data_IF_691891310097
#
_entry.id   IF_691891310097
#
_cell.length_a   1.000
_cell.length_b   1.000
_cell.length_c   1.000
_cell.angle_alpha   90.00
_cell.angle_beta   90.00
_cell.angle_gamma   90.00
#
_symmetry.space_group_name_H-M   'P 1'
#
loop_
_entity.id
_entity.type
_entity.pdbx_description
1 polymer ?
#
# COMPACT_ATOMS: atom_id res chain seq x y z
N UNK A 1 -32.72 34.96 61.66
CA UNK A 1 -31.77 35.67 59.95
C UNK A 1 -30.96 34.76 59.94
N UNK A 2 -31.55 33.52 58.64
CA UNK A 2 -30.91 32.26 58.87
C UNK A 2 -30.14 32.32 57.34
N UNK A 3 -28.94 32.15 57.11
CA UNK A 3 -28.46 32.16 55.83
C UNK A 3 -28.55 30.35 55.36
N UNK A 4 -29.31 30.15 54.15
CA UNK A 4 -29.26 28.89 53.85
C UNK A 4 -27.82 28.95 52.76
N UNK A 5 -26.75 28.37 52.86
CA UNK A 5 -25.85 28.03 51.74
C UNK A 5 -26.20 26.89 50.74
N UNK A 6 -26.17 27.24 49.60
CA UNK A 6 -26.66 26.10 48.34
C UNK A 6 -25.51 25.88 47.73
N UNK A 7 -25.10 24.18 48.15
CA UNK A 7 -24.39 23.78 47.73
C UNK A 7 -24.54 23.21 46.58
N UNK A 8 -23.70 23.73 45.52
CA UNK A 8 -23.48 23.28 43.80
C UNK A 8 -23.09 22.00 43.67
N UNK A 9 -23.61 21.30 43.46
CA UNK A 9 -22.43 19.39 43.37
C UNK A 9 -22.65 19.54 41.88
N UNK A 10 -21.06 20.10 41.53
CA UNK A 10 -21.07 20.02 39.81
C UNK A 10 -20.86 19.00 39.88
N UNK A 11 -21.34 17.85 39.06
CA UNK A 11 -21.54 16.80 38.22
C UNK A 11 -20.02 17.03 37.12
N UNK A 12 -19.15 16.33 37.73
CA UNK A 12 -17.90 16.26 37.07
C UNK A 12 -18.39 14.50 36.08
N UNK A 13 -19.09 14.82 35.20
CA UNK A 13 -19.13 13.82 33.68
C UNK A 13 -18.03 13.29 33.68
N UNK A 14 -16.93 12.31 34.00
CA UNK A 14 -16.09 11.59 33.62
C UNK A 14 -16.35 10.70 32.82
N UNK A 15 -16.43 11.30 31.49
CA UNK A 15 -16.34 10.25 29.87
C UNK A 15 -15.10 9.47 30.19
N UNK A 16 -15.52 8.58 30.99
CA UNK A 16 -14.81 6.88 30.75
C UNK A 16 -14.30 6.56 29.29
N UNK A 17 -13.40 7.28 28.65
CA UNK A 17 -12.78 7.15 27.55
C UNK A 17 -12.45 5.10 28.19
N UNK A 18 -13.41 4.20 26.99
CA UNK A 18 -13.03 3.03 27.27
C UNK A 18 -11.85 2.77 26.44
N UNK A 19 -10.60 2.09 27.09
CA UNK A 19 -9.00 1.92 26.89
C UNK A 19 -9.50 0.70 26.16
N UNK A 20 -10.04 0.44 24.62
CA UNK A 20 -10.02 -0.52 24.49
C UNK A 20 -8.63 -1.26 24.00
N UNK A 21 -8.34 -1.93 24.26
CA UNK A 21 -6.71 -2.71 24.94
C UNK A 21 -6.45 -2.37 23.00
N UNK A 22 -5.47 -1.68 22.84
CA UNK A 22 -4.67 -1.35 21.18
C UNK A 22 -4.52 -2.81 20.86
N UNK A 23 -5.50 -3.50 20.09
CA UNK A 23 -4.96 -4.47 19.24
C UNK A 23 -4.56 -4.22 18.01
N UNK A 24 -3.05 -5.24 17.64
CA UNK A 24 -2.30 -5.02 16.76
C UNK A 24 -2.69 -5.34 15.66
N UNK A 25 -3.03 -4.61 14.39
CA UNK A 25 -3.34 -4.73 13.26
C UNK A 25 -2.21 -4.76 12.51
N UNK A 26 -1.94 -5.84 11.43
CA UNK A 26 -1.47 -6.45 10.76
C UNK A 26 -1.71 -6.17 9.09
N UNK A 27 -1.39 -4.95 7.99
CA UNK A 27 -1.74 -4.70 7.01
C UNK A 27 -0.60 -5.58 6.36
N UNK A 28 -1.10 -6.03 5.17
CA UNK A 28 0.00 -6.55 3.94
C UNK A 28 -0.36 -5.80 2.76
N UNK A 29 0.43 -5.75 2.04
CA UNK A 29 0.35 -5.15 0.26
C UNK A 29 1.15 -6.04 -0.64
N UNK A 30 0.38 -6.29 -1.76
CA UNK A 30 1.46 -7.32 -2.31
C UNK A 30 0.44 -7.07 -4.15
N UNK A 31 1.71 -6.59 -5.22
CA UNK A 31 1.44 -6.52 -6.54
C UNK A 31 1.34 -8.46 -6.69
N UNK A 32 0.22 -8.81 -7.37
CA UNK A 32 0.34 -9.96 -7.41
C UNK A 32 -0.11 -10.32 -8.88
N UNK A 33 0.45 -9.65 -9.42
CA UNK A 33 0.27 -10.02 -11.12
C UNK A 33 -0.08 -11.09 -11.89
N UNK A 34 -1.99 -11.10 -11.41
CA UNK A 34 -3.14 -11.89 -11.62
C UNK A 34 -2.95 -12.51 -10.52
N UNK A 35 -4.41 -12.47 -10.00
CA UNK A 35 -5.04 -13.20 -8.33
C UNK A 35 -5.26 -14.46 -9.09
N UNK A 36 -5.80 -14.70 -9.86
CA UNK A 36 -6.17 -16.63 -10.13
C UNK A 36 -5.20 -17.02 -10.72
N UNK A 37 -3.94 -16.82 -11.44
CA UNK A 37 -2.72 -17.35 -11.73
C UNK A 37 -2.00 -17.81 -10.37
N UNK A 38 -2.37 -16.92 -9.76
CA UNK A 38 -1.25 -17.40 -8.74
C UNK A 38 -2.15 -17.56 -7.17
N UNK A 39 -3.94 -17.82 -7.08
CA UNK A 39 -4.33 -18.00 -6.11
C UNK A 39 -4.23 -18.81 -5.19
N UNK A 40 -3.33 -20.05 -5.07
CA UNK A 40 -2.86 -20.69 -4.43
C UNK A 40 -1.46 -19.97 -3.18
N UNK A 41 -0.49 -19.34 -3.89
CA UNK A 41 0.19 -18.60 -3.06
C UNK A 41 -0.38 -17.25 -2.16
N UNK A 42 -1.53 -17.08 -2.66
CA UNK A 42 -2.06 -15.69 -2.23
C UNK A 42 -2.79 -16.68 -0.74
N UNK A 43 -3.74 -17.78 -1.46
CA UNK A 43 -4.22 -18.43 0.14
C UNK A 43 -3.00 -18.91 1.07
N UNK A 44 -1.73 -19.46 0.69
CA UNK A 44 -0.58 -20.05 1.25
C UNK A 44 -0.29 -18.85 2.43
N UNK A 45 0.36 -17.67 1.65
CA UNK A 45 0.68 -16.34 2.47
C UNK A 45 -0.59 -15.79 3.14
N UNK A 46 -1.84 -15.89 3.19
CA UNK A 46 -2.64 -15.72 4.25
C UNK A 46 -2.60 -17.20 5.36
N UNK A 47 -2.81 -18.04 5.17
CA UNK A 47 -2.64 -19.07 6.06
C UNK A 47 -1.31 -18.70 6.84
N UNK A 48 -0.24 -18.17 6.94
CA UNK A 48 1.12 -18.35 7.42
C UNK A 48 1.25 -17.09 7.86
N UNK A 49 1.00 -16.01 6.90
CA UNK A 49 1.29 -14.65 7.92
C UNK A 49 -0.14 -14.05 8.53
N UNK A 50 -1.20 -14.55 8.02
CA UNK A 50 -2.37 -14.37 8.74
C UNK A 50 -2.53 -12.70 8.70
N UNK A 51 -2.60 -11.96 7.98
CA UNK A 51 -2.91 -10.36 8.24
C UNK A 51 -4.12 -9.86 8.70
N UNK A 52 -4.50 -8.97 8.78
CA UNK A 52 -5.84 -8.33 8.97
C UNK A 52 -6.67 -7.80 7.80
N UNK A 53 -5.27 -7.44 7.35
CA UNK A 53 -6.07 -6.73 6.25
C UNK A 53 -4.99 -7.13 5.06
N UNK A 54 -4.85 -7.36 3.61
CA UNK A 54 -4.33 -7.59 2.49
C UNK A 54 -4.81 -6.86 1.23
N UNK A 55 -4.17 -5.48 1.03
CA UNK A 55 -4.17 -4.62 -0.23
C UNK A 55 -3.43 -5.93 -1.62
N UNK A 56 -4.18 -5.99 -3.03
CA UNK A 56 -3.60 -6.61 -3.78
C UNK A 56 -3.76 -5.80 -5.02
N UNK A 57 -2.66 -5.79 -5.44
CA UNK A 57 -2.62 -4.88 -7.18
C UNK A 57 -2.86 -5.54 -8.12
N UNK A 58 -2.73 -5.32 -9.23
CA UNK A 58 -2.90 -6.36 -10.44
C UNK A 58 -3.63 -7.62 -10.18
N UNK A 59 -4.85 -7.57 -10.21
CA UNK A 59 -5.41 -8.49 -9.50
C UNK A 59 -6.09 -9.38 -10.70
N UNK A 60 -5.80 -8.59 -12.09
CA UNK A 60 -6.39 -9.13 -13.96
C UNK A 60 -7.44 -9.00 -14.04
N UNK A 61 -9.10 -9.49 -13.11
CA UNK A 61 -9.82 -10.12 -13.24
C UNK A 61 -11.14 -9.12 -12.71
N UNK A 62 -12.09 -9.20 -13.59
CA UNK A 62 -13.15 -8.33 -13.27
C UNK A 62 -13.70 -8.28 -12.12
N UNK A 63 -14.76 -7.68 -11.21
CA UNK A 63 -15.04 -7.84 -10.08
C UNK A 63 -16.23 -9.11 -9.67
N UNK A 64 -17.44 -9.52 -10.63
CA UNK A 64 -17.81 -10.26 -10.37
C UNK A 64 -17.24 -12.02 -10.75
N UNK A 65 -16.08 -12.11 -11.59
CA UNK A 65 -15.58 -13.10 -11.17
C UNK A 65 -13.70 -13.16 -10.85
N UNK A 66 -13.75 -12.88 -9.28
CA UNK A 66 -12.98 -12.42 -8.89
C UNK A 66 -13.31 -13.66 -7.73
N UNK A 67 -11.71 -14.41 -6.91
CA UNK A 67 -12.14 -15.47 -6.66
C UNK A 67 -12.50 -15.68 -5.49
N UNK A 68 -13.10 -14.76 -4.56
CA UNK A 68 -13.71 -13.97 -3.23
C UNK A 68 -13.78 -15.06 -2.13
N UNK A 69 -14.05 -15.98 -2.64
CA UNK A 69 -14.90 -17.36 -2.10
C UNK A 69 -13.98 -18.12 -1.42
N UNK A 70 -12.90 -18.22 -1.94
CA UNK A 70 -11.65 -18.69 -1.21
C UNK A 70 -11.23 -18.41 -0.55
N UNK A 71 -11.06 -16.83 -0.35
CA UNK A 71 -10.51 -15.78 0.87
C UNK A 71 -11.27 -15.71 1.80
N UNK A 72 -12.76 -15.81 1.31
CA UNK A 72 -13.74 -16.09 2.61
C UNK A 72 -13.87 -17.23 3.65
N UNK A 73 -13.58 -18.25 3.05
CA UNK A 73 -13.54 -19.54 3.73
C UNK A 73 -12.05 -19.67 4.79
N UNK A 74 -11.19 -18.42 4.06
CA UNK A 74 -9.94 -17.87 5.01
C UNK A 74 -10.24 -17.64 5.85
N UNK A 75 -11.51 -16.10 6.27
CA UNK A 75 -12.19 -15.58 7.23
C UNK A 75 -11.62 -13.95 6.79
N UNK A 76 -11.36 -13.89 5.57
CA UNK A 76 -11.28 -12.68 4.66
C UNK A 76 -12.98 -12.24 4.48
N UNK A 77 -13.63 -12.06 4.96
CA UNK A 77 -15.11 -12.09 4.89
C UNK A 77 -15.25 -10.66 3.99
N UNK A 78 -14.66 -9.50 4.62
CA UNK A 78 -14.95 -8.45 4.03
C UNK A 78 -13.84 -8.11 3.05
N UNK A 79 -14.33 -7.36 1.74
CA UNK A 79 -13.82 -7.52 0.54
C UNK A 79 -14.35 -6.19 0.19
N UNK A 80 -13.46 -5.32 -0.87
CA UNK A 80 -13.43 -4.70 -1.63
C UNK A 80 -12.85 -4.76 -2.91
N UNK A 81 -13.47 -4.57 -4.37
CA UNK A 81 -12.53 -4.78 -5.34
C UNK A 81 -12.50 -3.47 -6.24
N UNK A 82 -12.02 -3.35 -6.89
CA UNK A 82 -12.07 -2.38 -8.21
C UNK A 82 -11.60 -2.80 -9.62
N UNK A 83 -11.99 -4.05 -9.90
CA UNK A 83 -10.96 -5.26 -10.86
C UNK A 83 -11.22 -4.57 -12.18
N UNK A 84 -10.44 -5.81 -12.95
CA UNK A 84 -10.24 -4.93 -14.15
C UNK A 84 -10.16 -6.21 -15.37
N UNK A 85 -10.39 -6.35 -16.62
CA UNK A 85 -10.15 -7.66 -17.22
C UNK A 85 -9.29 -7.54 -17.68
N UNK A 86 -7.67 -8.68 -17.53
CA UNK A 86 -6.56 -8.79 -18.33
C UNK A 86 -5.43 -7.59 -17.75
N UNK A 87 -5.77 -6.91 -17.18
CA UNK A 87 -5.11 -5.50 -17.15
C UNK A 87 -5.83 -5.04 -15.52
N UNK A 88 -4.87 -4.31 -14.90
CA UNK A 88 -4.46 -3.49 -13.43
C UNK A 88 -5.51 -4.41 -12.37
N UNK A 89 -6.32 -3.52 -11.53
CA UNK A 89 -7.15 -4.44 -10.69
C UNK A 89 -6.66 -4.09 -9.62
N UNK A 90 -6.87 -3.97 -8.62
CA UNK A 90 -7.00 -3.64 -7.23
C UNK A 90 -7.82 -4.10 -6.03
N UNK A 91 -7.64 -4.97 -4.82
CA UNK A 91 -8.76 -5.24 -4.12
C UNK A 91 -8.10 -4.61 -2.44
N UNK A 92 -9.08 -5.31 -1.52
CA UNK A 92 -8.73 -4.91 -0.27
C UNK A 92 -9.54 -6.32 0.62
N UNK A 93 -9.16 -7.12 0.99
CA UNK A 93 -9.27 -8.39 1.55
C UNK A 93 -8.99 -7.91 2.58
N UNK A 94 -10.04 -8.50 4.08
CA UNK A 94 -9.80 -7.83 5.21
C UNK A 94 -11.13 -8.92 6.17
N UNK A 95 -9.97 -9.25 7.35
CA UNK A 95 -10.88 -10.01 8.13
C UNK A 95 -11.91 -9.00 9.27
N UNK A 96 -11.30 -7.89 9.08
CA UNK A 96 -11.60 -6.48 10.10
C UNK A 96 -12.60 -5.95 9.07
N UNK A 97 -13.92 -5.25 9.98
CA UNK A 97 -14.91 -4.31 9.02
C UNK A 97 -14.39 -3.34 7.99
N UNK A 98 -14.91 -3.28 6.80
CA UNK A 98 -13.87 -2.13 6.06
C UNK A 98 -15.57 -0.83 5.93
N UNK A 99 -15.54 0.24 5.85
CA UNK A 99 -16.32 0.92 5.98
C UNK A 99 -15.95 1.90 4.49
N UNK A 100 -16.81 3.08 4.36
CA UNK A 100 -16.76 4.41 3.22
C UNK A 100 -15.67 3.92 2.15
N UNK A 101 -16.16 2.65 1.42
CA UNK A 101 -15.43 2.64 0.15
C UNK A 101 -15.28 3.78 -1.17
N UNK A 102 -13.85 3.88 -1.51
CA UNK A 102 -14.04 4.59 -2.76
C UNK A 102 -12.81 4.15 -3.35
N UNK A 103 -12.78 4.94 -4.95
CA UNK A 103 -12.12 4.67 -5.62
C UNK A 103 -11.90 6.59 -6.33
N UNK A 104 -10.58 6.53 -6.71
CA UNK A 104 -9.80 7.90 -7.37
C UNK A 104 -9.56 7.39 -9.06
N UNK A 105 -9.75 7.82 -9.88
CA UNK A 105 -9.64 8.03 -11.17
C UNK A 105 -8.31 8.66 -11.41
N UNK A 106 -7.19 8.53 -10.58
CA UNK A 106 -6.10 9.60 -10.83
C UNK A 106 -5.49 9.37 -12.41
N UNK A 107 -6.11 8.39 -13.11
CA UNK A 107 -5.51 8.70 -14.84
C UNK A 107 -6.93 9.23 -16.03
N UNK A 108 -7.83 9.56 -15.37
CA UNK A 108 -9.11 10.12 -16.08
C UNK A 108 -9.71 9.49 -17.24
N UNK A 109 -9.06 8.00 -17.39
CA UNK A 109 -9.62 6.81 -18.22
C UNK A 109 -9.85 5.75 -17.72
N UNK A 110 -10.70 5.69 -16.50
CA UNK A 110 -11.46 4.61 -15.95
C UNK A 110 -10.56 3.39 -15.12
N UNK A 111 -9.08 3.43 -15.54
CA UNK A 111 -8.36 1.95 -15.15
C UNK A 111 -8.66 1.69 -13.51
N UNK A 112 -8.78 0.53 -13.11
CA UNK A 112 -8.70 0.16 -11.99
C UNK A 112 -7.66 0.13 -10.92
N UNK A 113 -6.88 1.60 -10.89
CA UNK A 113 -5.37 1.54 -10.03
C UNK A 113 -6.02 1.31 -8.48
N UNK A 114 -7.10 2.16 -7.90
CA UNK A 114 -7.00 2.67 -6.88
C UNK A 114 -8.48 2.31 -6.12
N UNK A 115 -8.03 1.82 -4.72
CA UNK A 115 -9.42 1.26 -3.83
C UNK A 115 -9.25 2.22 -2.64
N UNK A 116 -9.93 2.91 -1.65
CA UNK A 116 -9.77 3.44 -0.28
C UNK A 116 -10.84 2.66 0.49
N UNK A 117 -10.94 2.11 1.91
CA UNK A 117 -11.56 2.13 2.73
C UNK A 117 -11.25 2.94 4.37
N UNK A 118 -12.35 2.78 4.90
CA UNK A 118 -11.86 3.07 6.60
C UNK A 118 -11.92 1.84 7.21
N UNK A 119 -11.34 1.71 8.30
CA UNK A 119 -11.26 0.33 9.13
C UNK A 119 -11.72 1.06 10.02
N UNK A 120 -12.20 0.23 11.38
CA UNK A 120 -12.89 0.09 12.23
C UNK A 120 -11.85 1.39 13.99
N UNK A 121 -10.86 1.35 13.42
CA UNK A 121 -9.74 2.14 14.43
C UNK A 121 -10.10 3.61 13.73
N UNK A 122 -10.94 3.69 12.44
CA UNK A 122 -10.93 5.22 11.89
C UNK A 122 -9.61 5.37 11.27
N UNK A 123 -9.03 4.69 11.05
CA UNK A 123 -7.92 4.92 10.02
C UNK A 123 -8.41 4.81 8.18
N UNK A 124 -8.40 5.46 7.30
CA UNK A 124 -8.21 5.26 5.84
C UNK A 124 -7.32 4.90 5.34
N UNK A 125 -7.42 3.62 4.71
CA UNK A 125 -6.54 2.37 4.06
C UNK A 125 -6.46 3.00 2.35
N UNK A 126 -5.48 3.27 2.23
CA UNK A 126 -5.76 3.46 0.33
C UNK A 126 -4.59 2.49 -0.31
N UNK A 127 -5.44 1.96 -0.97
CA UNK A 127 -4.29 0.83 -2.30
C UNK A 127 -4.31 1.25 -3.37
N UNK A 128 -2.93 1.22 -3.75
CA UNK A 128 -2.75 2.25 -4.96
C UNK A 128 -1.91 1.28 -6.28
N UNK A 129 -2.36 1.08 -7.17
CA UNK A 129 -1.19 1.13 -8.45
C UNK A 129 -0.74 1.75 -9.36
N UNK A 130 0.02 2.52 -9.24
CA UNK A 130 0.65 3.76 -10.31
C UNK A 130 1.32 2.99 -11.30
N UNK A 131 0.63 3.36 -12.46
CA UNK A 131 1.29 2.97 -13.95
C UNK A 131 2.54 2.84 -14.31
N UNK A 132 3.26 2.07 -14.50
CA UNK A 132 4.76 1.27 -14.75
C UNK A 132 5.70 2.42 -15.27
N UNK A 133 4.62 3.17 -16.67
CA UNK A 133 5.01 3.93 -16.74
C UNK A 133 5.73 3.42 -18.66
N UNK A 134 6.35 2.60 -18.93
CA UNK A 134 6.83 1.94 -20.07
C UNK A 134 8.00 1.83 -19.79
N UNK A 135 8.70 1.72 -21.46
CA UNK A 135 10.35 2.18 -21.20
C UNK A 135 11.24 3.21 -21.49
N UNK A 136 10.77 3.97 -22.10
CA UNK A 136 10.73 5.78 -22.79
C UNK A 136 10.80 6.38 -21.44
N UNK A 137 11.70 6.83 -20.78
CA UNK A 137 11.38 8.11 -19.63
C UNK A 137 11.43 9.31 -20.42
N UNK A 138 10.58 9.72 -20.89
CA UNK A 138 10.32 10.99 -22.06
C UNK A 138 8.64 10.90 -21.92
N UNK A 139 8.71 12.11 -21.26
CA UNK A 139 6.85 12.32 -21.19
C UNK A 139 6.55 12.73 -22.89
N UNK A 140 7.14 13.17 -23.24
CA UNK A 140 6.50 13.66 -25.36
C UNK A 140 6.79 12.80 -26.07
N UNK A 141 7.60 11.53 -25.42
CA UNK A 141 7.69 10.54 -26.41
C UNK A 141 6.94 9.17 -26.18
N UNK A 142 7.02 9.23 -24.63
CA UNK A 142 6.11 7.90 -24.24
C UNK A 142 4.41 8.61 -23.37
N UNK A 143 3.98 8.33 -24.13
CA UNK A 143 2.36 8.74 -23.16
C UNK A 143 1.94 8.03 -21.98
N UNK A 144 2.70 6.28 -22.10
CA UNK A 144 2.44 5.92 -20.46
C UNK A 144 3.49 7.07 -19.61
N UNK A 145 4.28 6.99 -20.04
CA UNK A 145 5.58 7.35 -19.01
C UNK A 145 4.64 9.24 -18.62
N UNK A 146 4.09 9.63 -19.36
CA UNK A 146 3.19 10.78 -18.90
C UNK A 146 1.95 10.45 -18.39
N UNK A 147 1.68 9.77 -18.12
CA UNK A 147 0.57 9.18 -17.66
C UNK A 147 0.86 8.92 -16.50
N UNK A 148 1.86 8.42 -15.83
CA UNK A 148 2.64 7.75 -14.75
C UNK A 148 2.95 9.38 -13.96
N UNK A 149 4.07 10.64 -14.53
CA UNK A 149 4.22 11.53 -13.80
C UNK A 149 2.70 12.26 -13.70
N UNK A 150 1.10 12.36 -14.24
CA UNK A 150 0.33 12.75 -14.26
C UNK A 150 -0.68 12.66 -13.37
N UNK A 151 -0.56 10.92 -12.75
CA UNK A 151 -0.83 9.97 -11.75
C UNK A 151 -0.25 10.56 -10.54
N UNK A 152 0.62 10.94 -10.33
CA UNK A 152 1.71 10.66 -9.27
C UNK A 152 1.25 12.56 -8.73
N UNK A 153 1.19 13.55 -9.93
CA UNK A 153 0.43 14.78 -9.75
C UNK A 153 -0.67 14.95 -9.07
N UNK A 154 -1.64 14.37 -9.59
CA UNK A 154 -2.74 14.43 -9.16
C UNK A 154 -3.00 13.49 -7.73
N UNK A 155 -2.25 12.60 -7.76
CA UNK A 155 -2.36 12.18 -5.85
C UNK A 155 -1.18 13.31 -4.84
N UNK A 156 -0.74 13.85 -5.33
CA UNK A 156 0.27 15.09 -4.58
C UNK A 156 -0.59 15.90 -4.18
N UNK A 157 -1.52 16.71 -4.85
CA UNK A 157 -3.18 17.68 -5.10
C UNK A 157 -3.77 16.42 -3.58
N UNK A 158 -3.88 15.33 -4.19
CA UNK A 158 -5.32 15.17 -3.29
C UNK A 158 -4.64 14.81 -1.51
N UNK A 159 -3.44 14.31 -1.98
CA UNK A 159 -2.91 14.68 -0.43
C UNK A 159 -2.73 15.67 0.28
N UNK A 160 -2.24 17.03 -0.54
CA UNK A 160 -2.49 18.19 0.37
C UNK A 160 -3.69 18.43 0.79
N UNK A 161 -4.85 17.57 0.11
CA UNK A 161 -6.31 18.13 0.49
C UNK A 161 -6.52 17.00 2.36
N UNK A 162 -5.96 15.90 2.23
CA UNK A 162 -6.38 15.02 3.29
C UNK A 162 -6.19 15.99 4.86
N UNK A 163 -7.26 15.18 5.47
CA UNK A 163 -6.97 15.23 7.15
C UNK A 163 -6.69 14.50 7.95
N UNK A 164 -7.25 13.30 7.27
CA UNK A 164 -7.38 12.14 8.21
C UNK A 164 -5.93 10.92 8.57
N UNK A 165 -6.48 10.55 9.66
CA UNK A 165 -4.94 9.29 9.49
C UNK A 165 -5.57 8.50 8.77
N UNK A 166 -4.21 8.15 7.63
CA UNK A 166 -4.07 7.16 6.16
C UNK A 166 -2.86 6.39 6.45
N UNK A 167 -3.16 5.64 5.75
CA UNK A 167 -2.11 4.55 5.67
C UNK A 167 -2.19 4.21 3.74
N UNK A 168 -1.58 4.90 3.29
CA UNK A 168 -1.50 4.51 1.60
C UNK A 168 -0.64 3.41 1.41
N UNK A 169 -0.48 2.55 0.49
CA UNK A 169 0.01 1.18 0.29
C UNK A 169 -0.08 0.78 -1.07
N UNK A 170 0.70 0.08 -1.50
CA UNK A 170 0.92 0.03 -3.17
C UNK A 170 2.13 -0.64 -3.59
N UNK A 171 2.17 -0.56 -4.93
CA UNK A 171 3.33 -0.76 -5.78
C UNK A 171 3.05 0.70 -6.88
N UNK A 172 4.12 1.54 -6.14
CA UNK A 172 4.40 2.98 -6.82
C UNK A 172 5.00 2.76 -7.72
N UNK A 173 5.51 1.65 -8.20
CA UNK A 173 6.58 1.66 -9.75
C UNK A 173 7.55 2.58 -9.85
N UNK A 174 8.00 3.06 -8.34
CA UNK A 174 9.13 4.42 -8.50
C UNK A 174 10.12 4.16 -7.28
N UNK A 175 11.27 3.17 -7.60
CA UNK A 175 12.46 3.42 -6.33
C UNK A 175 13.31 5.12 -6.69
N UNK A 176 12.96 5.36 -5.25
CA UNK A 176 13.32 6.75 -4.65
C UNK A 176 14.94 6.89 -4.71
N UNK A 177 15.45 5.99 -3.92
CA UNK A 177 16.86 5.95 -3.35
C UNK A 177 18.39 4.98 -3.92
N UNK A 178 19.07 5.22 -4.28
CA UNK A 178 20.27 4.62 -5.00
C UNK A 178 19.97 3.25 -4.41
N UNK A 179 19.75 2.65 -2.93
CA UNK A 179 19.57 1.53 -2.62
C UNK A 179 18.67 0.91 -2.74
N UNK A 180 17.69 1.82 -3.50
CA UNK A 180 16.52 0.60 -3.96
C UNK A 180 16.55 0.24 -4.87
N UNK A 181 17.46 0.57 -5.41
CA UNK A 181 17.90 -0.68 -6.71
C UNK A 181 19.49 -0.93 -6.95
N UNK A 182 19.47 -2.26 -7.27
CA UNK A 182 20.77 -2.89 -7.61
C UNK A 182 21.81 -2.32 -7.90
N UNK A 183 21.63 -1.55 -8.73
CA UNK A 183 22.58 -0.28 -9.43
C UNK A 183 22.12 0.55 -10.03
N UNK A 184 22.25 1.88 -8.95
CA UNK A 184 22.10 3.46 -9.17
C UNK A 184 22.87 3.52 -10.79
N UNK A 185 24.12 3.58 -10.53
CA UNK A 185 24.73 4.24 -12.04
C UNK A 185 24.26 2.82 -13.32
N UNK A 186 23.38 2.49 -13.22
CA UNK A 186 23.02 1.56 -14.64
C UNK A 186 21.15 2.00 -14.38
N UNK A 187 20.69 2.42 -13.91
CA UNK A 187 19.28 2.80 -13.72
C UNK A 187 18.76 4.50 -13.73
N UNK A 188 19.75 5.47 -13.33
CA UNK A 188 19.46 6.03 -13.26
C UNK A 188 18.55 7.00 -14.32
N UNK A 189 18.72 6.44 -15.46
CA UNK A 189 18.16 6.55 -16.78
C UNK A 189 17.16 5.39 -17.44
N UNK A 190 16.31 4.98 -16.54
CA UNK A 190 15.66 3.63 -16.84
C UNK A 190 14.19 3.94 -16.40
N UNK A 191 13.00 3.80 -16.41
CA UNK A 191 11.74 3.77 -15.94
C UNK A 191 11.81 2.88 -14.69
N UNK A 192 11.38 3.95 -14.09
CA UNK A 192 11.53 2.97 -12.20
C UNK A 192 12.46 3.91 -11.29
N UNK A 193 13.54 4.60 -11.73
CA UNK A 193 14.38 5.08 -11.25
C UNK A 193 14.82 6.54 -11.62
N UNK A 194 14.25 7.03 -12.73
CA UNK A 194 14.60 8.11 -13.01
C UNK A 194 14.92 9.63 -11.93
N UNK A 195 15.33 10.46 -12.24
CA UNK A 195 15.57 11.42 -11.78
C UNK A 195 13.61 12.59 -11.96
N UNK A 196 13.42 12.43 -12.75
CA UNK A 196 12.26 12.79 -13.05
C UNK A 196 10.79 12.23 -11.92
N UNK A 197 10.78 10.92 -12.10
CA UNK A 197 9.94 10.22 -11.17
C UNK A 197 10.24 10.12 -9.77
N UNK A 198 11.54 10.46 -9.87
CA UNK A 198 12.40 10.54 -8.24
C UNK A 198 11.85 11.89 -7.63
N UNK A 199 11.70 12.57 -8.28
CA UNK A 199 11.58 14.15 -8.16
C UNK A 199 9.63 14.22 -7.85
N UNK A 200 9.00 13.51 -8.60
CA UNK A 200 7.61 13.69 -8.62
C UNK A 200 7.08 12.41 -7.53
N UNK A 201 7.62 11.63 -6.80
CA UNK A 201 7.48 11.17 -5.72
C UNK A 201 7.72 11.59 -4.51
N UNK A 202 8.79 12.19 -4.42
CA UNK A 202 9.34 13.23 -3.39
C UNK A 202 8.52 14.28 -3.21
N UNK A 203 7.43 14.96 -3.95
CA UNK A 203 6.44 16.01 -3.99
C UNK A 203 5.37 15.49 -3.24
N UNK A 204 5.10 13.83 -3.61
CA UNK A 204 3.70 13.31 -3.23
C UNK A 204 4.21 13.25 -1.70
N UNK A 205 5.42 12.72 -1.19
CA UNK A 205 5.23 12.21 -0.11
C UNK A 205 6.00 13.84 1.00
N UNK A 206 6.63 14.64 0.49
CA UNK A 206 5.82 15.93 1.08
C UNK A 206 4.32 17.12 1.24
N UNK A 207 4.09 16.37 0.13
CA UNK A 207 2.50 16.79 0.11
C UNK A 207 1.88 16.47 1.24
N UNK A 208 2.00 15.56 2.13
CA UNK A 208 1.22 15.14 3.80
C UNK A 208 2.41 14.71 4.55
N UNK A 209 3.41 15.05 4.43
CA UNK A 209 4.93 14.34 4.96
C UNK A 209 4.92 13.03 5.66
N UNK A 210 4.09 12.15 4.31
CA UNK A 210 4.12 11.01 4.53
C UNK A 210 5.14 10.22 5.29
N UNK A 211 5.31 9.36 5.93
CA UNK A 211 6.55 8.43 6.48
C UNK A 211 6.39 7.30 5.71
N UNK A 212 7.51 7.09 5.22
CA UNK A 212 8.10 5.97 4.14
C UNK A 212 8.34 4.86 5.45
N UNK A 213 7.32 4.18 5.84
CA UNK A 213 7.29 2.63 6.88
C UNK A 213 8.50 1.94 6.56
N UNK A 214 8.98 1.23 5.07
CA UNK A 214 9.78 0.83 4.65
C UNK A 214 11.02 0.82 5.17
N UNK A 215 11.62 2.33 4.79
CA UNK A 215 12.43 3.53 5.11
C UNK A 215 12.97 3.49 6.80
N UNK A 216 11.92 3.43 7.45
CA UNK A 216 11.93 3.99 8.97
C UNK A 216 12.06 2.87 9.53
N UNK A 217 11.73 1.60 9.13
CA UNK A 217 12.38 0.49 9.80
C UNK A 217 13.84 -0.60 9.10
N UNK A 218 14.20 -0.33 8.16
CA UNK A 218 15.19 -0.55 6.87
C UNK A 218 16.05 0.54 6.15
N UNK A 219 16.53 1.52 7.27
CA UNK A 219 17.21 3.10 7.04
C UNK A 219 18.31 3.09 5.99
N UNK A 220 18.17 3.63 5.28
CA UNK A 220 19.45 3.88 3.63
C UNK A 220 20.68 3.45 4.69
N UNK A 221 21.93 2.94 4.50
CA UNK A 221 21.98 2.49 2.75
C UNK A 221 21.35 0.79 2.75
N UNK A 222 20.66 0.12 3.91
CA UNK A 222 19.97 -1.05 3.83
C UNK A 222 19.27 -1.39 2.28
N UNK A 223 19.29 -2.14 1.68
CA UNK A 223 18.66 -2.49 1.08
C UNK A 223 17.45 -3.63 0.84
N UNK A 224 16.27 -2.96 0.62
CA UNK A 224 15.00 -3.82 1.07
C UNK A 224 13.92 -3.73 -0.41
N UNK A 225 14.38 -4.69 -1.41
CA UNK A 225 14.05 -5.10 -2.86
C UNK A 225 12.56 -5.58 -2.24
N UNK A 226 11.86 -5.21 -3.41
CA UNK A 226 10.36 -5.86 -3.50
C UNK A 226 9.80 -6.52 -4.82
N UNK A 227 10.57 -6.28 -6.00
CA UNK A 227 10.37 -6.69 -7.21
C UNK A 227 11.70 -6.94 -7.88
N UNK A 228 12.08 -8.31 -8.70
CA UNK A 228 12.51 -9.31 -9.27
C UNK A 228 12.15 -9.16 -11.04
N UNK A 229 12.77 -9.06 -11.70
CA UNK A 229 12.05 -9.66 -13.33
C UNK A 229 12.24 -10.69 -13.36
N UNK A 230 11.08 -11.24 -13.83
CA UNK A 230 11.30 -12.92 -14.39
C UNK A 230 12.34 -13.52 -15.25
N UNK A 231 12.95 -12.44 -16.04
CA UNK A 231 14.36 -12.53 -16.81
C UNK A 231 15.10 -13.32 -15.86
N UNK A 232 15.06 -13.42 -14.65
CA UNK A 232 16.22 -13.90 -13.64
C UNK A 232 15.86 -14.99 -12.84
N UNK A 233 15.43 -16.08 -13.03
CA UNK A 233 15.12 -16.76 -12.51
C UNK A 233 15.18 -17.38 -11.66
N UNK A 234 16.27 -16.94 -10.89
CA UNK A 234 16.93 -17.15 -9.56
C UNK A 234 16.90 -15.83 -9.47
N UNK A 235 16.15 -15.27 -8.72
CA UNK A 235 16.48 -13.87 -7.99
C UNK A 235 17.71 -13.59 -7.03
N UNK A 236 17.80 -14.41 -6.23
CA UNK A 236 19.51 -14.66 -5.51
C UNK A 236 20.36 -14.74 -6.31
N UNK A 237 20.61 -15.06 -7.03
CA UNK A 237 21.87 -15.57 -7.89
C UNK A 237 22.20 -14.26 -8.22
N UNK A 238 21.99 -12.91 -8.14
CA UNK A 238 22.83 -11.91 -8.63
C UNK A 238 21.69 -10.16 -8.16
N UNK A 239 21.21 -10.29 -7.30
CA UNK A 239 20.14 -10.10 -6.27
C UNK A 239 19.61 -8.47 -6.91
N UNK A 240 19.29 -8.54 -8.38
CA UNK A 240 18.96 -7.51 -9.40
C UNK A 240 17.92 -7.16 -9.55
N UNK A 241 17.27 -6.68 -7.85
CA UNK A 241 16.15 -6.10 -6.97
C UNK A 241 15.84 -4.81 -7.84
N UNK A 242 14.61 -4.21 -7.12
CA UNK A 242 13.97 -2.85 -6.90
C UNK A 242 13.02 -2.60 -5.89
N UNK A 243 12.80 -1.68 -5.18
CA UNK A 243 12.02 -1.70 -4.33
C UNK A 243 10.88 -0.74 -5.04
N UNK A 244 9.99 -1.08 -5.28
CA UNK A 244 9.27 -0.92 -6.28
C UNK A 244 7.40 -0.46 -5.56
N UNK A 245 7.70 -1.11 -4.46
CA UNK A 245 6.13 -1.27 -3.41
C UNK A 245 6.42 -0.92 -2.05
N UNK A 246 5.43 0.44 -1.54
CA UNK A 246 5.79 1.24 -0.30
C UNK A 246 4.32 1.20 0.27
N UNK A 247 4.99 1.42 2.06
CA UNK A 247 3.80 1.33 2.74
C UNK A 247 4.13 2.89 3.29
N UNK A 248 3.32 3.62 3.33
CA UNK A 248 3.49 5.30 3.66
C UNK A 248 2.37 5.49 4.65
N UNK A 249 2.77 5.92 5.88
CA UNK A 249 1.52 6.77 6.81
C UNK A 249 1.28 7.90 6.94
N UNK A 250 0.62 8.21 6.92
CA UNK A 250 0.35 10.15 7.64
C UNK A 250 1.06 10.26 9.13
N UNK A 251 1.77 11.31 8.94
CA UNK A 251 2.01 11.71 10.64
C UNK A 251 1.39 11.06 11.78
N UNK A 252 0.42 11.39 11.78
CA UNK A 252 -0.76 10.51 13.05
C UNK A 252 -0.85 9.15 12.90
N UNK A 253 -0.66 8.60 12.41
CA UNK A 253 -0.43 6.74 12.34
C UNK A 253 1.06 6.36 12.21
N UNK A 254 1.76 6.95 11.85
CA UNK A 254 3.43 6.87 11.69
C UNK A 254 4.12 6.47 13.16
N UNK A 255 4.05 6.58 14.34
CA UNK A 255 4.12 6.24 15.13
C UNK A 255 3.14 4.68 16.02
N UNK A 256 1.82 4.37 15.36
CA UNK A 256 1.63 3.20 15.72
C UNK A 256 2.38 1.84 15.07
N UNK A 257 3.31 2.09 14.22
CA UNK A 257 3.81 1.00 13.66
C UNK A 257 4.79 0.69 14.20
N UNK A 258 4.62 -0.71 14.51
CA UNK A 258 5.67 -1.70 15.19
C UNK A 258 6.71 -2.24 14.93
N UNK A 259 6.26 -2.44 13.30
CA UNK A 259 7.50 -3.65 12.99
C UNK A 259 6.61 -3.42 11.31
N UNK A 260 7.74 -3.57 10.47
CA UNK A 260 7.71 -3.84 9.08
C UNK A 260 9.02 -4.44 8.32
N UNK A 261 7.90 -5.42 7.15
CA UNK A 261 9.51 -6.61 6.56
C UNK A 261 8.83 -6.38 5.17
N UNK A 262 10.09 -7.17 4.26
CA UNK A 262 9.83 -7.44 2.97
C UNK A 262 9.37 -8.72 3.28
N UNK A 263 8.37 -9.86 2.59
CA UNK A 263 8.46 -11.40 2.54
C UNK A 263 8.59 -12.00 1.41
N UNK A 264 10.11 -11.56 1.29
CA UNK A 264 10.98 -12.10 0.40
C UNK A 264 11.00 -13.55 0.00
N UNK A 265 10.76 -14.84 0.64
CA UNK A 265 10.99 -16.01 0.64
C UNK A 265 9.03 -16.25 -0.31
N UNK A 266 8.19 -15.38 -0.62
CA UNK A 266 7.61 -15.61 -1.45
C UNK A 266 7.96 -15.44 -2.84
N UNK A 267 8.89 -15.03 -3.28
CA UNK A 267 9.50 -14.68 -4.53
C UNK A 267 9.83 -16.49 -5.03
N UNK A 268 9.93 -17.50 -4.00
CA UNK A 268 11.08 -18.72 -4.43
C UNK A 268 9.94 -19.74 -4.56
N UNK A 269 8.43 -19.66 -4.19
CA UNK A 269 7.31 -20.20 -4.31
C UNK A 269 6.99 -20.82 -5.80
N UNK A 270 6.25 -21.73 -6.08
CA UNK A 270 5.58 -22.23 -7.15
C UNK A 270 4.92 -21.18 -8.02
N UNK A 271 5.32 -20.56 -8.69
CA UNK A 271 5.08 -19.60 -10.03
C UNK A 271 4.50 -18.17 -9.17
N UNK A 272 5.51 -17.59 -8.64
CA UNK A 272 5.07 -16.44 -7.83
C UNK A 272 5.01 -15.20 -8.44
N UNK A 273 4.90 -14.66 -7.70
CA UNK A 273 4.86 -12.70 -8.24
C UNK A 273 6.24 -12.56 -8.83
N UNK A 274 5.88 -11.55 -9.35
CA UNK A 274 7.95 -11.00 -9.18
C UNK A 274 7.87 -9.83 -8.54
N UNK A 275 6.66 -9.69 -7.66
CA UNK A 275 6.75 -8.61 -6.20
C UNK A 275 6.55 -9.67 -5.36
N UNK A 276 7.13 -9.57 -3.55
CA UNK A 276 6.97 -9.54 -2.46
C UNK A 276 5.60 -8.90 -1.75
N UNK A 277 5.40 -9.54 -0.69
CA UNK A 277 4.21 -8.57 -0.06
C UNK A 277 5.45 -7.60 0.88
N UNK A 278 5.02 -6.98 1.36
CA UNK A 278 5.47 -5.82 2.55
C UNK A 278 4.24 -6.06 3.56
N UNK A 279 4.55 -6.26 4.67
CA UNK A 279 4.09 -6.49 5.98
C UNK A 279 4.19 -5.61 6.86
N UNK A 280 3.08 -5.03 7.67
CA UNK A 280 3.28 -3.52 8.66
C UNK A 280 2.16 -3.95 9.84
N UNK A 281 2.82 -4.11 11.09
CA UNK A 281 2.17 -4.27 12.26
C UNK A 281 2.10 -3.14 12.51
N UNK A 282 0.71 -2.47 13.16
CA UNK A 282 0.20 -1.29 13.75
C UNK A 282 -0.39 -1.64 14.90
N UNK A 283 0.16 -0.71 16.01
CA UNK A 283 -0.67 -1.02 17.83
C UNK A 283 -1.70 0.15 17.58
N UNK A 284 -2.77 -0.04 17.30
CA UNK A 284 -3.58 0.73 17.01
C UNK A 284 -5.02 0.94 18.07
#
# INVERSE_FOLDING_TARGET
>A
LSVTRSIRRTLAIRTARRYIAAMPIKIASWNINSVRARIDIVERFLREEQPDVLCLQETKVMDDIFPGDGFRKLGYVHQVLNGQRMHHGVAILSRLPLHEHGRHDWQDNGEARHVGVRLDCGIRLENVYVPAGGDVPDPALNPKFAQKLAFLDRMTRWSEDLREPTVIVGDFNVAPLECDVWSHKQLIDVVSHTPVEIAALARLQAAHDWVDLGRRFVPPPERCFTWWSYRSPDHTANDRGRRLDHMWASPQVADAATAHRVHEPCRSWLKPSDHVPLVTEFDL
#
